data_IF_527474266449
#
_entry.id   IF_527474266449
#
_cell.length_a   1.000
_cell.length_b   1.000
_cell.length_c   1.000
_cell.angle_alpha   90.00
_cell.angle_beta   90.00
_cell.angle_gamma   90.00
#
_symmetry.space_group_name_H-M   'P 1'
#
loop_
_entity.id
_entity.type
_entity.pdbx_description
1 polymer ?
#
# COMPACT_ATOMS: atom_id res chain seq x y z
N UNK A 1 0.01 6.65 -17.16
CA UNK A 1 0.75 4.72 -16.83
C UNK A 1 2.03 4.76 -17.25
N UNK A 2 2.18 5.05 -18.84
CA UNK A 2 3.41 5.34 -19.85
C UNK A 2 4.30 5.73 -19.60
N UNK A 3 4.12 7.01 -18.85
CA UNK A 3 5.00 8.09 -18.56
C UNK A 3 5.35 7.87 -17.13
N UNK A 4 4.75 6.81 -16.41
CA UNK A 4 5.52 6.74 -15.05
C UNK A 4 6.38 5.24 -14.83
N UNK A 5 6.09 4.33 -15.90
CA UNK A 5 6.68 3.22 -16.14
C UNK A 5 8.06 3.59 -16.47
N UNK A 6 8.65 4.64 -17.72
CA UNK A 6 9.51 4.96 -18.48
C UNK A 6 10.85 6.14 -17.32
N UNK A 7 10.33 6.00 -16.34
CA UNK A 7 10.96 7.19 -15.78
C UNK A 7 11.02 6.12 -13.89
N UNK A 8 10.57 5.08 -13.78
CA UNK A 8 11.53 4.13 -12.82
C UNK A 8 12.36 3.57 -13.28
N UNK A 9 13.77 3.51 -12.32
CA UNK A 9 15.12 2.76 -12.10
C UNK A 9 14.59 1.00 -12.05
N UNK A 10 13.60 0.62 -11.70
CA UNK A 10 12.78 -0.41 -10.93
C UNK A 10 12.69 -1.02 -12.57
N UNK A 11 12.92 -2.54 -12.60
CA UNK A 11 13.09 -3.32 -13.98
C UNK A 11 11.36 -3.94 -13.33
N UNK A 12 10.65 -3.48 -14.91
CA UNK A 12 9.18 -3.63 -14.35
C UNK A 12 9.09 -5.21 -15.56
N UNK A 13 9.79 -5.95 -16.02
CA UNK A 13 9.84 -7.16 -16.41
C UNK A 13 9.50 -8.27 -15.24
N UNK A 14 10.32 -8.05 -14.22
CA UNK A 14 9.64 -9.05 -13.11
C UNK A 14 8.36 -9.08 -11.95
N UNK A 15 7.73 -7.88 -12.61
CA UNK A 15 6.99 -7.48 -11.49
C UNK A 15 5.64 -8.22 -11.60
N UNK A 16 5.72 -8.92 -10.49
CA UNK A 16 4.46 -9.97 -10.05
C UNK A 16 3.26 -9.15 -10.03
N UNK A 17 3.05 -8.39 -9.53
CA UNK A 17 1.96 -7.27 -9.18
C UNK A 17 2.15 -5.75 -9.00
N UNK A 18 0.96 -5.35 -9.66
CA UNK A 18 1.28 -3.65 -9.78
C UNK A 18 0.05 -3.50 -8.58
N UNK A 19 -0.12 -2.65 -7.49
CA UNK A 19 -1.53 -2.02 -6.63
C UNK A 19 -1.24 -0.15 -7.23
N UNK A 20 -2.43 0.46 -7.85
CA UNK A 20 -2.33 1.31 -7.47
C UNK A 20 -3.44 2.07 -6.83
N UNK A 21 -3.28 2.97 -5.69
CA UNK A 21 -4.14 3.85 -5.35
C UNK A 21 -5.16 4.56 -5.99
N UNK A 22 -6.94 4.42 -5.67
CA UNK A 22 -7.56 3.63 -5.46
C UNK A 22 -7.82 2.41 -6.24
N UNK A 23 -7.43 0.99 -5.65
CA UNK A 23 -8.43 0.08 -6.40
C UNK A 23 -7.86 -0.21 -7.78
N UNK A 24 -6.80 -0.30 -8.45
CA UNK A 24 -6.69 -1.13 -9.53
C UNK A 24 -5.32 -2.06 -9.61
N UNK A 25 -5.90 -3.38 -9.56
CA UNK A 25 -5.13 -4.25 -9.70
C UNK A 25 -4.40 -4.18 -10.68
N UNK A 26 -3.18 -3.99 -11.45
CA UNK A 26 -2.66 -4.37 -12.59
C UNK A 26 -1.53 -5.43 -12.28
N UNK A 27 -2.29 -6.92 -12.68
CA UNK A 27 -1.05 -7.93 -13.08
C UNK A 27 -0.68 -7.64 -14.00
N UNK A 28 0.61 -8.24 -14.83
CA UNK A 28 0.79 -8.53 -16.10
C UNK A 28 0.32 -9.55 -17.01
N UNK A 29 -0.38 -10.22 -16.41
CA UNK A 29 -1.55 -10.56 -16.84
C UNK A 29 -3.19 -10.77 -16.58
N UNK A 30 -3.50 -9.77 -17.66
CA UNK A 30 -5.14 -10.26 -18.11
C UNK A 30 -6.09 -10.56 -16.73
N UNK A 31 -6.26 -9.66 -15.58
CA UNK A 31 -7.50 -9.84 -14.96
C UNK A 31 -7.55 -8.05 -14.62
N UNK A 32 -9.12 -7.82 -15.10
CA UNK A 32 -9.81 -6.73 -14.78
C UNK A 32 -10.49 -7.02 -13.71
N UNK A 33 -10.18 -6.31 -12.29
CA UNK A 33 -11.77 -6.27 -11.64
C UNK A 33 -12.35 -5.00 -11.23
N UNK A 34 -13.82 -4.74 -11.45
CA UNK A 34 -14.68 -3.34 -10.66
C UNK A 34 -15.34 -3.87 -9.26
N UNK A 35 -15.61 -3.07 -8.93
CA UNK A 35 -16.21 -2.75 -7.92
C UNK A 35 -16.58 -3.81 -5.79
N UNK A 36 -16.34 -3.32 -5.25
CA UNK A 36 -17.06 -3.36 -3.53
C UNK A 36 -16.96 -4.50 -3.12
N UNK A 37 -16.10 -4.56 -1.89
CA UNK A 37 -16.01 -5.78 -0.78
C UNK A 37 -15.55 -7.27 -1.11
N UNK A 38 -15.48 -8.04 -2.45
CA UNK A 38 -15.41 -8.78 -2.99
C UNK A 38 -13.81 -8.95 -3.47
N UNK A 39 -13.34 -7.61 -4.01
CA UNK A 39 -12.37 -7.42 -3.97
C UNK A 39 -10.85 -7.25 -3.69
N UNK A 40 -11.36 -6.91 -2.12
CA UNK A 40 -10.12 -6.95 -0.94
C UNK A 40 -10.38 -8.24 -0.52
N UNK A 41 -10.63 -9.20 -0.40
CA UNK A 41 -10.24 -10.57 -0.04
C UNK A 41 -10.16 -11.17 -1.64
N UNK A 42 -9.99 -11.06 -2.40
CA UNK A 42 -9.61 -11.90 -3.26
C UNK A 42 -8.13 -11.38 -3.98
N UNK A 43 -7.70 -9.73 -3.73
CA UNK A 43 -6.68 -8.98 -3.88
C UNK A 43 -5.79 -9.78 -2.75
N UNK A 44 -5.98 -10.20 -1.55
CA UNK A 44 -5.81 -10.22 -0.28
C UNK A 44 -5.06 -12.12 -0.38
N UNK A 45 -5.73 -12.49 -0.75
CA UNK A 45 -5.64 -14.14 -0.95
C UNK A 45 -4.44 -14.00 -2.13
N UNK A 46 -4.71 -13.35 -3.14
CA UNK A 46 -3.85 -13.26 -4.17
C UNK A 46 -2.14 -12.53 -3.21
N UNK A 47 -2.05 -11.69 -3.09
CA UNK A 47 -1.28 -11.36 -2.76
C UNK A 47 0.01 -12.13 -1.47
N UNK A 48 -0.99 -13.13 -1.16
CA UNK A 48 -0.90 -14.36 -0.17
C UNK A 48 0.10 -15.42 -0.97
N UNK A 49 -1.09 -15.67 -1.62
CA UNK A 49 -0.43 -17.22 -2.59
C UNK A 49 1.12 -16.27 -3.44
N UNK A 50 1.14 -15.11 -3.86
CA UNK A 50 2.54 -14.47 -4.69
C UNK A 50 3.55 -14.49 -2.86
N UNK A 51 3.42 -13.95 -1.66
CA UNK A 51 4.41 -13.88 -1.02
C UNK A 51 4.78 -15.69 0.23
N UNK A 52 3.53 -16.75 -0.33
CA UNK A 52 3.75 -17.80 0.77
C UNK A 52 4.95 -18.39 0.41
N UNK A 53 5.45 -18.55 -0.43
CA UNK A 53 6.14 -19.86 -0.50
C UNK A 53 7.60 -18.90 -1.21
N UNK A 54 8.14 -17.58 -1.57
CA UNK A 54 9.06 -17.32 -2.00
C UNK A 54 9.33 -15.84 -1.33
N UNK A 55 10.43 -15.30 -0.56
CA UNK A 55 10.58 -14.06 0.12
C UNK A 55 10.45 -12.89 -1.20
N UNK A 56 9.52 -11.96 -1.04
CA UNK A 56 9.30 -10.89 -2.11
C UNK A 56 9.75 -9.66 -1.62
N UNK A 57 10.92 -8.96 -2.45
CA UNK A 57 10.96 -7.20 -2.26
C UNK A 57 9.15 -6.78 -2.37
N UNK A 58 9.18 -5.66 -1.65
CA UNK A 58 7.75 -4.84 -1.96
C UNK A 58 8.88 -3.67 -2.42
N UNK A 59 7.97 -3.16 -3.30
CA UNK A 59 8.19 -1.22 -3.56
C UNK A 59 6.81 -0.50 -3.73
N UNK A 60 7.42 0.95 -3.37
CA UNK A 60 5.92 1.54 -3.15
C UNK A 60 6.94 2.39 -3.79
N UNK A 61 6.29 3.07 -4.87
CA UNK A 61 6.53 4.39 -6.23
C UNK A 61 5.44 5.50 -5.76
N UNK A 62 5.69 6.78 -5.55
CA UNK A 62 4.96 7.56 -5.10
C UNK A 62 5.03 8.65 -5.77
N UNK A 63 3.89 9.81 -5.81
CA UNK A 63 4.43 10.90 -6.44
C UNK A 63 3.51 12.37 -5.73
N UNK A 64 4.06 13.11 -5.38
CA UNK A 64 3.34 14.58 -4.85
C UNK A 64 2.49 15.15 -5.84
N UNK A 65 1.85 16.24 -5.73
CA UNK A 65 0.82 16.74 -6.54
C UNK A 65 1.74 17.70 -7.30
N UNK A 66 2.79 18.44 -6.61
CA UNK A 66 4.15 19.18 -7.26
C UNK A 66 4.77 18.23 -8.12
N UNK A 67 4.66 16.97 -8.21
CA UNK A 67 5.39 15.94 -9.42
C UNK A 67 6.74 15.81 -9.07
N UNK A 68 7.40 16.02 -7.13
CA UNK A 68 8.41 14.51 -6.69
C UNK A 68 7.91 13.77 -6.51
N UNK A 69 8.72 13.15 -6.98
CA UNK A 69 8.84 11.50 -6.95
C UNK A 69 10.02 10.86 -5.71
N UNK A 70 9.05 10.04 -5.02
CA UNK A 70 9.90 8.91 -3.81
C UNK A 70 9.58 7.57 -4.40
N UNK A 71 10.42 6.83 -3.72
CA UNK A 71 9.63 5.18 -3.29
C UNK A 71 10.49 5.04 -1.97
N UNK A 72 9.75 4.04 -1.10
CA UNK A 72 9.76 2.68 -0.10
C UNK A 72 9.53 1.91 -0.46
N UNK A 73 10.75 0.99 -0.13
CA UNK A 73 11.45 -0.39 -0.40
C UNK A 73 11.45 -1.31 0.76
N UNK A 74 10.92 -2.43 0.74
CA UNK A 74 11.16 -3.32 2.27
C UNK A 74 11.81 -4.42 1.52
N UNK A 75 12.89 -5.36 2.20
CA UNK A 75 13.71 -6.22 1.55
C UNK A 75 13.25 -7.90 2.17
N UNK A 76 11.66 -7.66 2.75
CA UNK A 76 10.59 -8.78 2.68
C UNK A 76 9.74 -8.03 2.71
N UNK A 77 8.42 -8.91 1.86
CA UNK A 77 7.10 -8.45 1.90
C UNK A 77 5.95 -9.87 2.39
N UNK A 78 5.32 -9.93 3.16
CA UNK A 78 4.80 -11.27 3.35
C UNK A 78 3.40 -10.42 3.77
N UNK A 79 2.45 -11.71 3.26
CA UNK A 79 0.83 -11.27 3.72
C UNK A 79 0.23 -12.60 3.84
N UNK A 80 -0.14 -12.71 4.82
CA UNK A 80 -0.50 -14.46 6.03
C UNK A 80 -1.84 -14.48 5.23
N UNK A 81 -2.33 -16.00 5.52
CA UNK A 81 -3.69 -16.09 5.29
C UNK A 81 -4.65 -15.26 5.55
N UNK A 82 -6.13 -15.70 4.95
CA UNK A 82 -7.57 -15.44 6.01
C UNK A 82 -7.58 -15.36 7.11
N UNK A 83 -7.25 -17.07 8.10
CA UNK A 83 -7.26 -17.38 9.21
C UNK A 83 -6.24 -16.80 10.22
N UNK A 84 -5.44 -15.95 9.70
CA UNK A 84 -4.66 -15.08 10.30
C UNK A 84 -4.33 -13.81 10.08
N UNK A 85 -6.21 -13.25 9.12
CA UNK A 85 -6.54 -12.03 9.34
C UNK A 85 -5.13 -11.22 7.86
N UNK A 86 -5.23 -11.82 7.29
CA UNK A 86 -3.69 -11.12 6.32
C UNK A 86 -2.77 -10.41 7.08
N UNK A 87 -2.24 -10.54 8.24
CA UNK A 87 -0.91 -10.25 8.82
C UNK A 87 0.11 -9.90 7.87
N UNK A 88 0.57 -8.44 8.04
CA UNK A 88 1.55 -7.81 6.93
C UNK A 88 2.69 -8.07 7.92
N UNK A 89 3.85 -8.62 7.00
CA UNK A 89 5.31 -8.81 7.89
C UNK A 89 6.60 -8.20 6.75
N UNK A 90 7.08 -7.01 7.59
CA UNK A 90 7.76 -6.28 6.49
C UNK A 90 9.11 -6.77 7.29
N UNK A 91 10.30 -6.61 6.04
CA UNK A 91 11.64 -6.47 6.43
C UNK A 91 12.64 -4.99 6.72
N UNK A 92 13.76 -5.39 6.16
CA UNK A 92 14.26 -3.76 6.25
C UNK A 92 13.95 -3.16 5.26
N UNK A 93 13.66 -1.64 5.48
CA UNK A 93 13.16 -0.41 4.40
C UNK A 93 14.38 0.19 4.41
N UNK A 94 14.22 0.41 3.20
CA UNK A 94 14.74 1.48 2.09
C UNK A 94 14.18 2.46 1.37
N UNK A 95 14.66 3.72 1.23
CA UNK A 95 13.94 4.40 0.30
C UNK A 95 14.45 5.57 -0.05
N UNK A 96 13.65 6.88 -0.67
CA UNK A 96 13.91 7.96 -1.00
C UNK A 96 15.01 8.97 0.25
N UNK A 97 15.56 9.21 -0.35
CA UNK A 97 16.10 10.52 1.64
C UNK A 97 15.00 11.21 1.68
N UNK A 98 14.96 11.14 3.09
CA UNK A 98 14.10 12.07 3.61
C UNK A 98 11.58 11.74 3.57
N UNK A 99 12.53 10.41 3.15
CA UNK A 99 11.13 9.35 2.70
C UNK A 99 10.43 9.36 3.92
N UNK A 100 10.86 8.75 5.03
CA UNK A 100 11.01 7.91 6.19
C UNK A 100 9.97 6.55 6.14
N UNK A 101 9.96 5.92 6.97
CA UNK A 101 9.50 4.31 6.99
C UNK A 101 7.92 4.88 7.48
N UNK A 102 7.04 4.90 6.51
CA UNK A 102 5.95 5.42 7.54
C UNK A 102 5.00 3.92 7.19
N UNK A 103 4.94 3.33 6.51
CA UNK A 103 4.28 1.80 6.41
C UNK A 103 4.73 0.96 7.62
N UNK A 104 6.07 0.92 7.64
CA UNK A 104 6.80 -0.01 8.65
C UNK A 104 6.18 0.38 10.11
N UNK A 105 6.73 1.45 10.10
CA UNK A 105 6.79 2.14 11.03
C UNK A 105 5.09 1.44 12.56
N UNK A 106 4.13 1.37 11.81
CA UNK A 106 3.41 1.21 12.70
C UNK A 106 2.16 -0.18 12.13
N UNK A 107 2.07 -0.53 10.39
CA UNK A 107 1.35 -1.14 9.75
C UNK A 107 2.28 -2.69 10.13
N UNK A 108 3.72 -2.68 10.20
CA UNK A 108 4.63 -3.86 10.44
C UNK A 108 3.85 -5.15 11.19
N UNK A 109 3.55 -6.03 11.16
CA UNK A 109 3.02 -6.86 12.10
C UNK A 109 1.63 -6.85 12.66
N UNK A 110 0.80 -5.75 11.79
CA UNK A 110 -0.73 -5.69 12.20
C UNK A 110 -1.44 -6.40 11.29
N UNK A 111 -2.72 -6.88 11.53
CA UNK A 111 -3.78 -7.35 11.06
C UNK A 111 -4.51 -6.62 10.05
N UNK A 112 -5.25 -7.23 9.07
CA UNK A 112 -5.94 -6.34 7.98
C UNK A 112 -7.39 -6.23 8.47
N UNK A 113 -7.88 -4.76 8.69
CA UNK A 113 -9.06 -4.05 8.90
C UNK A 113 -9.71 -3.18 7.75
N UNK A 114 -11.31 -3.73 7.82
CA UNK A 114 -12.05 -2.90 7.14
C UNK A 114 -13.47 -2.53 7.99
N UNK A 115 -14.21 -1.78 7.51
CA UNK A 115 -15.15 -0.85 8.21
C UNK A 115 -16.08 -2.17 9.06
N UNK A 116 -16.07 -3.28 8.27
CA UNK A 116 -17.46 -4.37 8.86
C UNK A 116 -16.32 -5.62 9.46
N UNK A 117 -15.22 -5.49 9.80
CA UNK A 117 -14.26 -6.55 10.44
C UNK A 117 -13.16 -5.21 11.19
N UNK A 118 -13.30 -4.95 12.17
CA UNK A 118 -12.25 -4.14 13.28
C UNK A 118 -11.03 -5.31 13.75
N UNK A 119 -9.77 -4.96 13.04
CA UNK A 119 -8.70 -6.12 13.70
C UNK A 119 -7.82 -4.88 14.14
N UNK A 120 -8.00 -3.69 14.52
CA UNK A 120 -7.03 -2.72 14.72
C UNK A 120 -6.48 -2.63 15.99
N UNK A 121 -5.62 -1.95 16.63
CA UNK A 121 -5.23 -1.61 18.45
C UNK A 121 -5.54 -0.83 18.52
N UNK A 122 -6.88 0.52 18.12
CA UNK A 122 -7.70 1.51 18.39
C UNK A 122 -8.77 0.81 19.32
N UNK A 123 -9.08 2.16 20.17
CA UNK A 123 -10.38 1.61 20.77
C UNK A 123 -11.70 2.03 19.95
N UNK A 124 -12.12 2.82 18.85
CA UNK A 124 -12.76 2.87 17.58
C UNK A 124 -12.26 1.56 16.81
N UNK A 125 -12.72 2.13 15.49
CA UNK A 125 -12.46 1.90 13.97
C UNK A 125 -11.78 2.68 13.33
N UNK A 126 -10.74 2.63 12.63
CA UNK A 126 -9.95 3.24 12.14
C UNK A 126 -10.40 3.11 10.53
N UNK A 127 -10.77 1.94 9.83
CA UNK A 127 -11.50 1.67 8.46
C UNK A 127 -12.51 2.70 8.43
N UNK A 128 -13.35 2.53 9.65
CA UNK A 128 -14.87 3.45 9.49
C UNK A 128 -14.46 4.60 9.48
N UNK A 129 -13.52 5.34 10.15
CA UNK A 129 -12.82 7.09 10.70
C UNK A 129 -12.22 6.80 9.65
N UNK A 130 -11.41 6.76 8.94
CA UNK A 130 -10.68 7.23 7.33
C UNK A 130 -11.56 6.67 6.18
N UNK A 131 -12.57 6.11 6.54
CA UNK A 131 -13.46 4.98 5.08
C UNK A 131 -12.41 4.48 4.24
N UNK A 132 -11.70 3.66 4.56
CA UNK A 132 -10.47 3.38 3.95
C UNK A 132 -10.40 1.45 4.75
N UNK A 133 -9.07 0.88 4.04
CA UNK A 133 -9.27 -0.50 4.09
C UNK A 133 -7.13 -0.88 4.45
N UNK A 134 -6.75 -1.28 5.11
CA UNK A 134 -5.22 -1.47 5.60
C UNK A 134 -5.13 -2.50 6.46
N UNK A 135 -3.90 -2.47 6.66
CA UNK A 135 -2.95 -3.27 7.99
C UNK A 135 -2.96 -1.74 9.25
N UNK A 136 -3.88 -1.61 10.32
CA UNK A 136 -3.82 -0.83 10.74
C UNK A 136 -3.67 -0.76 12.28
N UNK A 137 -2.66 -0.08 13.49
CA UNK A 137 -2.57 -0.33 14.72
C UNK A 137 -3.35 0.49 15.29
N UNK A 138 -2.63 1.86 15.95
CA UNK A 138 -3.70 2.57 16.67
C UNK A 138 -3.97 3.71 14.77
N UNK A 139 -4.41 3.14 13.74
CA UNK A 139 -4.26 3.58 12.62
C UNK A 139 -3.39 3.44 12.03
N UNK A 140 -3.01 4.98 11.15
CA UNK A 140 -1.76 4.12 10.15
C UNK A 140 -0.88 5.55 10.08
N UNK A 141 0.02 5.45 9.33
CA UNK A 141 0.71 6.84 9.53
C UNK A 141 0.56 6.30 7.50
N UNK A 142 0.74 5.39 7.01
CA UNK A 142 0.49 5.66 5.39
C UNK A 142 -0.64 4.83 4.91
N UNK A 143 -1.65 5.70 4.30
CA UNK A 143 -2.41 5.80 3.73
C UNK A 143 -3.03 4.97 2.08
N UNK A 144 -2.02 3.79 1.56
CA UNK A 144 -2.13 3.96 0.47
C UNK A 144 -3.73 3.02 -0.56
N UNK A 145 -4.72 2.90 0.22
CA UNK A 145 -5.91 3.05 0.23
C UNK A 145 -6.77 3.84 -0.16
N UNK A 146 -6.12 4.82 0.57
CA UNK A 146 -7.40 6.23 0.40
C UNK A 146 -7.68 6.88 -0.52
N UNK A 147 -8.09 7.90 -0.62
CA UNK A 147 -8.86 8.61 -1.56
C UNK A 147 -7.69 9.06 -2.34
N UNK A 148 -8.05 9.34 -4.05
CA UNK A 148 -7.04 10.38 -4.73
C UNK A 148 -8.02 11.37 -5.07
N UNK A 149 -7.05 12.61 -4.75
CA UNK A 149 -8.02 13.79 -5.15
C UNK A 149 -7.05 15.15 -6.92
N UNK A 150 -8.09 15.82 -7.19
CA UNK A 150 -7.44 16.46 -8.06
C UNK A 150 -6.28 17.23 -7.53
N UNK A 151 -5.88 17.90 -6.69
CA UNK A 151 -5.36 19.02 -5.39
C UNK A 151 -5.07 18.16 -4.42
N UNK A 152 -3.73 19.03 -3.77
CA UNK A 152 -3.27 18.73 -2.54
C UNK A 152 -4.49 19.11 -1.09
N UNK A 153 -4.59 17.89 -0.14
CA UNK A 153 -4.89 18.17 0.81
C UNK A 153 -4.46 17.95 2.19
N UNK A 154 -4.85 18.21 3.74
CA UNK A 154 -4.38 17.82 4.84
C UNK A 154 -5.22 16.37 5.11
N UNK A 155 -5.84 15.41 4.89
CA UNK A 155 -6.55 14.74 5.06
C UNK A 155 -5.91 13.41 5.15
N UNK A 156 -6.00 12.77 6.13
CA UNK A 156 -5.80 11.61 6.51
C UNK A 156 -6.47 10.25 5.76
N UNK A 157 -7.88 10.80 5.04
CA UNK A 157 -8.88 9.83 4.55
C UNK A 157 -8.45 9.64 3.14
N UNK A 158 -7.36 10.31 2.90
CA UNK A 158 -6.69 10.66 1.46
C UNK A 158 -5.20 10.07 1.43
N UNK A 159 -5.24 9.55 0.24
CA UNK A 159 -3.84 8.27 -0.32
C UNK A 159 -2.69 9.35 -0.02
N UNK A 160 -1.79 9.17 1.26
CA UNK A 160 -0.95 10.00 2.37
C UNK A 160 -0.18 8.65 3.01
N UNK A 161 1.61 9.70 2.79
CA UNK A 161 2.76 9.05 3.49
C UNK A 161 3.00 9.96 4.59
N UNK A 162 3.05 10.01 5.65
CA UNK A 162 3.29 10.78 7.06
C UNK A 162 4.56 11.56 7.20
N UNK A 163 5.39 11.08 6.24
CA UNK A 163 6.75 11.22 6.77
C UNK A 163 7.28 12.15 5.74
N UNK A 164 6.85 12.16 4.34
CA UNK A 164 6.93 12.94 3.42
C UNK A 164 6.48 14.19 2.71
N UNK A 165 7.29 15.27 3.00
CA UNK A 165 6.18 16.58 3.37
C UNK A 165 5.80 17.40 4.25
N UNK A 166 4.81 17.80 4.69
CA UNK A 166 4.37 18.58 4.83
C UNK A 166 3.18 16.94 5.64
N UNK A 167 2.70 16.77 7.14
CA UNK A 167 2.23 15.91 7.63
C UNK A 167 0.72 15.54 7.10
N UNK A 168 -0.15 14.33 6.73
CA UNK A 168 -0.98 14.12 5.89
C UNK A 168 -1.34 14.97 4.60
N UNK A 169 -0.55 15.60 4.01
CA UNK A 169 -0.41 15.94 2.73
C UNK A 169 -1.09 14.85 1.66
N UNK A 170 -1.85 15.08 1.09
CA UNK A 170 -2.39 13.75 -0.09
C UNK A 170 -1.51 13.86 -1.31
N UNK A 171 -0.99 12.42 -1.30
CA UNK A 171 -0.37 12.39 -2.32
C UNK A 171 -1.23 12.25 -4.03
N UNK A 172 -0.69 12.33 -5.31
CA UNK A 172 -1.28 12.40 -6.60
C UNK A 172 -1.21 10.67 -6.90
N UNK A 173 0.13 9.76 -6.44
CA UNK A 173 -0.71 8.53 -6.62
C UNK A 173 0.59 7.76 -6.26
N UNK A 174 0.50 6.45 -5.88
CA UNK A 174 1.03 5.62 -4.87
C UNK A 174 0.84 4.18 -6.18
N UNK A 175 1.68 3.56 -6.27
CA UNK A 175 2.00 2.12 -6.88
C UNK A 175 2.65 1.55 -5.88
N UNK A 176 2.52 0.12 -5.26
CA UNK A 176 2.66 -1.12 -4.87
C UNK A 176 3.09 -2.21 -5.94
N UNK A 177 4.37 -2.50 -6.09
CA UNK A 177 4.73 -3.21 -6.88
C UNK A 177 6.12 -4.60 -5.93
N UNK A 178 5.51 -5.83 -6.59
CA UNK A 178 6.09 -7.28 -5.46
C UNK A 178 7.16 -7.66 -6.96
N UNK A 179 7.99 -8.33 -6.41
CA UNK A 179 9.05 -9.21 -7.04
C UNK A 179 9.86 -10.17 -5.88
N UNK A 180 9.93 -11.38 -6.87
CA UNK A 180 10.59 -12.50 -5.52
C UNK A 180 12.31 -11.74 -5.81
N UNK A 181 12.85 -11.65 -4.42
CA UNK A 181 14.07 -11.55 -4.01
C UNK A 181 15.33 -12.46 -5.05
#
# INVERSE_FOLDING_TARGET
MKSMLEKSDWDHKDTALSIHGPMTLDIQSSFKLKEGQVFLKSRNDAIHELTKDKKQILRTDLMKFSREKGHAMYLSFFVDNESYKYKLKLGSFNGTKGLGDSLGRVSNNMYFSTMDNDNDKQKGNCAEDYKTAGWFNNCFYANLNGWIRKDSRKDASELCWYDWGPTWSSLKSAKMMIRPM
#
